data_IF_352513725831
#
_entry.id   IF_352513725831
#
_cell.length_a   1.000
_cell.length_b   1.000
_cell.length_c   1.000
_cell.angle_alpha   90.00
_cell.angle_beta   90.00
_cell.angle_gamma   90.00
#
_symmetry.space_group_name_H-M   'P 1'
#
loop_
_entity.id
_entity.type
_entity.pdbx_description
1 polymer ?
#
# COMPACT_ATOMS: atom_id res chain seq x y z
N UNK A 1 -17.48 11.70 -22.81
CA UNK A 1 -15.96 11.08 -22.41
C UNK A 1 -16.94 9.72 -21.05
N UNK A 2 -17.02 8.79 -21.37
CA UNK A 2 -17.52 7.56 -20.11
C UNK A 2 -16.59 7.80 -19.05
N UNK A 3 -17.45 8.59 -18.03
CA UNK A 3 -16.44 8.97 -16.73
C UNK A 3 -16.82 7.32 -16.13
N UNK A 4 -16.22 6.37 -15.31
CA UNK A 4 -16.15 6.07 -14.51
C UNK A 4 -16.54 5.82 -13.68
N UNK A 5 -17.68 5.95 -13.10
CA UNK A 5 -18.68 6.42 -11.72
C UNK A 5 -18.39 4.98 -10.89
N UNK A 6 -18.30 5.84 -9.37
CA UNK A 6 -18.16 4.50 -8.36
C UNK A 6 -19.10 3.53 -8.60
N UNK A 7 -20.05 3.66 -9.10
CA UNK A 7 -21.34 2.86 -9.50
C UNK A 7 -20.68 2.19 -10.36
N UNK A 8 -20.58 2.53 -11.74
CA UNK A 8 -19.28 1.48 -12.76
C UNK A 8 -18.53 0.59 -12.05
N UNK A 9 -17.55 1.44 -11.19
CA UNK A 9 -16.20 0.31 -11.09
C UNK A 9 -17.08 -0.82 -9.75
N UNK A 10 -18.03 -0.63 -9.39
CA UNK A 10 -18.53 -1.70 -8.43
C UNK A 10 -19.51 -3.08 -9.26
N UNK A 11 -19.54 -2.44 -10.22
CA UNK A 11 -20.42 -3.39 -10.99
C UNK A 11 -19.44 -4.51 -11.99
N UNK A 12 -17.93 -3.87 -12.23
CA UNK A 12 -16.85 -4.50 -12.82
C UNK A 12 -16.52 -5.48 -12.11
N UNK A 13 -16.16 -4.45 -10.25
CA UNK A 13 -15.75 -5.33 -9.32
C UNK A 13 -16.73 -6.81 -9.57
N UNK A 14 -17.87 -6.53 -9.14
CA UNK A 14 -18.77 -8.26 -9.63
C UNK A 14 -18.87 -8.88 -10.23
N UNK A 15 -18.13 -8.64 -11.59
CA UNK A 15 -17.82 -9.30 -12.77
C UNK A 15 -17.15 -9.79 -12.71
N UNK A 16 -15.54 -9.18 -11.73
CA UNK A 16 -14.33 -9.84 -11.58
C UNK A 16 -14.58 -10.79 -10.70
N UNK A 17 -15.33 -10.71 -9.09
CA UNK A 17 -15.34 -11.52 -8.42
C UNK A 17 -16.56 -12.64 -9.00
N UNK A 18 -17.06 -12.49 -10.17
CA UNK A 18 -17.96 -13.79 -10.39
C UNK A 18 -16.59 -14.81 -11.03
N UNK A 19 -15.96 -14.11 -12.16
CA UNK A 19 -14.89 -14.84 -13.07
C UNK A 19 -14.07 -15.16 -11.57
N UNK A 20 -13.27 -14.79 -10.79
CA UNK A 20 -12.11 -15.46 -9.96
C UNK A 20 -12.66 -16.02 -8.98
N UNK A 21 -14.02 -15.40 -8.26
CA UNK A 21 -14.06 -16.17 -6.79
C UNK A 21 -14.04 -14.98 -6.15
N UNK A 22 -14.41 -14.52 -4.72
CA UNK A 22 -14.36 -13.80 -3.67
C UNK A 22 -13.06 -14.35 -2.90
N UNK A 23 -12.93 -15.65 -3.38
CA UNK A 23 -11.78 -16.37 -1.79
C UNK A 23 -9.96 -16.34 -2.75
N UNK A 24 -10.30 -16.05 -3.97
CA UNK A 24 -9.02 -15.93 -4.85
C UNK A 24 -8.97 -14.28 -4.83
N UNK A 25 -9.83 -13.59 -5.12
CA UNK A 25 -9.49 -12.21 -4.49
C UNK A 25 -9.18 -11.57 -3.06
N UNK A 26 -9.83 -12.01 -2.15
CA UNK A 26 -9.20 -12.12 -0.78
C UNK A 26 -7.98 -12.58 -0.35
N UNK A 27 -7.66 -13.80 -1.18
CA UNK A 27 -6.33 -14.23 -0.86
C UNK A 27 -4.45 -13.51 -1.16
N UNK A 28 -5.39 -12.81 -2.57
CA UNK A 28 -4.48 -11.77 -3.52
C UNK A 28 -3.97 -10.91 -2.55
N UNK A 29 -5.42 -10.08 -2.37
CA UNK A 29 -5.59 -8.96 -1.58
C UNK A 29 -4.68 -9.11 0.37
N UNK A 30 -4.96 -10.19 0.87
CA UNK A 30 -4.12 -10.48 1.74
C UNK A 30 -2.52 -10.51 1.60
N UNK A 31 -2.87 -11.15 0.81
CA UNK A 31 -0.72 -11.19 0.53
C UNK A 31 -0.25 -9.93 0.03
N UNK A 32 -1.04 -8.85 -0.67
CA UNK A 32 -0.47 -7.96 -1.01
C UNK A 32 -0.03 -6.92 0.00
N UNK A 33 -1.46 -7.06 0.53
CA UNK A 33 -1.60 -5.93 2.11
C UNK A 33 -0.74 -6.56 2.81
N UNK A 34 -0.13 -7.30 3.20
CA UNK A 34 0.71 -8.00 4.17
C UNK A 34 1.81 -7.47 2.98
N UNK A 35 2.97 -7.37 2.20
CA UNK A 35 3.80 -7.22 1.42
C UNK A 35 3.38 -5.23 1.27
N UNK A 36 2.56 -4.54 0.96
CA UNK A 36 2.09 -3.25 1.66
C UNK A 36 2.96 -2.59 2.50
N UNK A 37 2.08 -3.35 3.75
CA UNK A 37 2.32 -3.00 5.41
C UNK A 37 3.89 -3.18 5.74
N UNK A 38 4.54 -4.37 5.38
CA UNK A 38 5.97 -4.95 5.69
C UNK A 38 7.33 -3.90 4.83
N UNK A 39 6.47 -3.29 3.50
CA UNK A 39 7.31 -1.89 2.80
C UNK A 39 6.85 -0.74 3.23
N UNK A 40 5.90 -0.57 4.18
CA UNK A 40 5.45 0.65 4.58
C UNK A 40 6.49 0.85 5.84
N UNK A 41 6.26 -0.34 6.55
CA UNK A 41 6.96 -0.30 8.23
C UNK A 41 8.57 0.01 7.42
N UNK A 42 9.57 -0.82 6.65
CA UNK A 42 10.92 -0.67 6.14
C UNK A 42 10.96 0.54 5.75
N UNK A 43 10.48 1.46 4.86
CA UNK A 43 10.66 2.63 4.46
C UNK A 43 10.67 3.60 5.68
N UNK A 44 9.32 3.55 6.99
CA UNK A 44 9.54 4.36 7.80
C UNK A 44 10.70 4.19 8.41
N UNK A 45 11.15 2.61 8.93
CA UNK A 45 12.57 2.66 9.54
C UNK A 45 13.81 2.99 8.99
N UNK A 46 13.59 3.13 8.01
CA UNK A 46 14.86 4.42 6.53
C UNK A 46 14.85 5.47 7.09
N UNK A 47 13.61 5.96 6.93
CA UNK A 47 13.45 7.57 7.16
C UNK A 47 13.45 7.92 8.24
N UNK A 48 13.17 6.93 9.72
CA UNK A 48 13.63 7.26 11.11
C UNK A 48 15.09 7.44 11.21
N UNK A 49 15.76 6.69 10.42
CA UNK A 49 17.02 6.32 10.84
C UNK A 49 18.15 7.12 9.74
N UNK A 50 17.17 8.22 8.93
CA UNK A 50 17.83 9.20 8.26
C UNK A 50 17.49 10.31 9.04
N UNK A 51 16.77 10.39 9.61
CA UNK A 51 16.51 11.29 10.60
C UNK A 51 17.22 11.71 12.10
N UNK A 52 17.66 10.55 12.78
CA UNK A 52 18.82 10.27 14.03
C UNK A 52 19.81 10.50 13.44
N UNK A 53 20.66 9.98 12.20
CA UNK A 53 21.84 10.34 11.45
C UNK A 53 22.05 11.86 11.20
N UNK A 54 20.92 12.70 10.95
CA UNK A 54 20.85 14.37 10.28
C UNK A 54 20.92 15.41 11.96
N UNK A 55 20.06 14.45 12.38
CA UNK A 55 20.11 14.99 13.93
C UNK A 55 21.83 14.82 14.61
N UNK A 56 22.26 13.82 14.73
CA UNK A 56 23.66 13.88 14.72
C UNK A 56 25.29 14.47 14.07
N UNK A 57 24.56 15.08 13.29
CA UNK A 57 25.38 15.25 12.25
C UNK A 57 25.16 17.00 12.42
N UNK A 58 23.95 17.54 12.85
CA UNK A 58 23.95 19.34 13.16
C UNK A 58 24.27 19.53 14.90
N UNK A 59 24.57 18.14 15.25
CA UNK A 59 24.61 18.87 16.90
C UNK A 59 26.21 18.92 16.81
N UNK A 60 27.52 18.49 15.91
CA UNK A 60 29.01 18.15 15.74
C UNK A 60 29.46 19.42 15.82
N UNK A 61 28.14 20.54 14.96
CA UNK A 61 29.25 21.81 14.02
C UNK A 61 28.40 22.73 14.70
N UNK A 62 28.39 22.69 16.30
CA UNK A 62 28.40 24.09 17.13
C UNK A 62 28.78 23.37 18.36
#
# INVERSE_FOLDING_TARGET
MPHLGTMELVIILVIVMLVFGAGKLSSIGGALGKGIKEFKQATKEIEGASEDVKAAADEVNE
#
